data_IF_326703279078
#
_entry.id   IF_326703279078
#
_cell.length_a   1.000
_cell.length_b   1.000
_cell.length_c   1.000
_cell.angle_alpha   90.00
_cell.angle_beta   90.00
_cell.angle_gamma   90.00
#
_symmetry.space_group_name_H-M   'P 1'
#
loop_
_entity.id
_entity.type
_entity.pdbx_description
1 polymer ?
#
# COMPACT_ATOMS: atom_id res chain seq x y z
N UNK A 1 -19.45 2.22 -15.06
CA UNK A 1 -19.90 2.37 -17.16
C UNK A 1 -19.30 1.03 -17.88
N UNK A 2 -19.58 0.65 -19.28
CA UNK A 2 -18.65 -0.17 -19.79
C UNK A 2 -17.92 0.33 -19.80
N UNK A 3 -16.68 -0.85 -19.65
CA UNK A 3 -15.20 -0.50 -19.80
C UNK A 3 -14.87 -1.41 -21.04
N UNK A 4 -14.44 -0.47 -22.01
CA UNK A 4 -13.68 -1.10 -23.75
C UNK A 4 -12.01 -1.71 -24.00
N UNK A 5 -11.72 -3.13 -24.17
CA UNK A 5 -10.32 -2.81 -24.50
C UNK A 5 -10.10 -2.50 -26.08
N UNK A 6 -9.24 -1.09 -25.48
CA UNK A 6 -8.32 -0.37 -26.59
C UNK A 6 -8.22 -1.10 -27.71
N UNK A 7 -7.20 -2.21 -27.78
CA UNK A 7 -6.97 -3.23 -28.57
C UNK A 7 -7.86 -3.58 -29.83
N UNK A 8 -9.11 -4.34 -28.90
CA UNK A 8 -9.99 -5.45 -29.69
C UNK A 8 -11.46 -5.27 -29.60
N UNK A 9 -11.66 -4.01 -28.84
CA UNK A 9 -13.01 -3.03 -28.46
C UNK A 9 -13.77 -3.57 -27.84
N UNK A 10 -13.45 -5.14 -27.12
CA UNK A 10 -14.83 -5.30 -26.11
C UNK A 10 -15.42 -4.85 -25.34
N UNK A 11 -16.59 -4.64 -24.97
CA UNK A 11 -17.26 -4.14 -23.85
C UNK A 11 -17.30 -4.84 -22.75
N UNK A 12 -16.90 -3.92 -21.46
CA UNK A 12 -16.76 -5.15 -19.83
C UNK A 12 -17.82 -4.30 -19.06
N UNK A 13 -18.52 -5.32 -18.05
CA UNK A 13 -19.38 -4.77 -17.09
C UNK A 13 -18.05 -4.53 -15.80
N UNK A 14 -16.76 -4.64 -15.63
CA UNK A 14 -16.62 -5.04 -14.70
C UNK A 14 -14.70 -4.16 -14.79
N UNK A 15 -14.44 -3.73 -14.21
CA UNK A 15 -12.47 -3.47 -14.63
C UNK A 15 -12.17 -4.72 -14.52
N UNK A 16 -12.22 -5.53 -13.61
CA UNK A 16 -12.03 -6.79 -13.23
C UNK A 16 -11.73 -7.87 -14.28
N UNK A 17 -12.60 -7.42 -15.18
CA UNK A 17 -13.48 -8.26 -16.64
C UNK A 17 -12.08 -7.79 -17.51
N UNK A 18 -12.12 -6.49 -17.66
CA UNK A 18 -11.24 -5.80 -18.91
C UNK A 18 -9.41 -6.12 -18.25
N UNK A 19 -9.60 -5.95 -17.03
CA UNK A 19 -7.75 -6.16 -16.25
C UNK A 19 -7.85 -7.94 -16.55
N UNK A 20 -8.76 -8.66 -16.54
CA UNK A 20 -7.93 -9.93 -17.04
C UNK A 20 -8.45 -10.17 -18.43
N UNK A 21 -8.59 -9.62 -19.11
CA UNK A 21 -9.27 -9.94 -20.52
C UNK A 21 -7.89 -9.75 -21.66
N UNK A 22 -7.09 -11.59 -21.85
CA UNK A 22 -6.30 -11.28 -22.65
C UNK A 22 -7.52 -11.08 -24.31
N UNK A 23 -6.87 -10.06 -25.13
CA UNK A 23 -7.44 -9.84 -26.45
C UNK A 23 -7.04 -10.83 -27.37
N UNK A 24 -7.09 -12.14 -27.59
CA UNK A 24 -6.50 -13.39 -27.99
C UNK A 24 -6.09 -12.46 -29.54
N UNK A 25 -4.66 -12.70 -29.84
CA UNK A 25 -4.39 -12.14 -31.18
C UNK A 25 -5.01 -12.12 -32.47
N UNK A 26 -6.04 -11.19 -32.85
CA UNK A 26 -7.05 -11.19 -34.06
C UNK A 26 -6.45 -11.57 -35.39
N UNK A 27 -5.84 -12.64 -35.25
CA UNK A 27 -5.60 -12.90 -36.80
C UNK A 27 -6.42 -12.40 -38.03
N UNK A 28 -5.88 -11.33 -38.26
CA UNK A 28 -5.91 -10.59 -39.72
C UNK A 28 -6.73 -11.79 -40.31
N UNK A 29 -7.70 -11.71 -40.51
CA UNK A 29 -8.65 -12.98 -41.36
C UNK A 29 -8.21 -12.48 -43.12
N UNK A 30 -7.22 -12.63 -43.44
CA UNK A 30 -6.52 -12.30 -44.66
C UNK A 30 -7.08 -13.62 -45.52
N UNK A 31 -7.87 -13.81 -46.27
CA UNK A 31 -8.34 -14.50 -47.31
C UNK A 31 -7.14 -14.72 -48.14
N UNK A 32 -6.92 -16.04 -48.49
CA UNK A 32 -6.76 -16.96 -49.48
C UNK A 32 -5.63 -16.75 -50.13
N UNK A 33 -4.79 -17.61 -50.41
CA UNK A 33 -3.39 -17.02 -51.33
C UNK A 33 -2.28 -17.68 -50.76
N UNK A 34 -2.51 -19.42 -51.06
CA UNK A 34 -1.22 -20.68 -51.64
C UNK A 34 -0.23 -20.13 -51.11
N UNK A 35 0.38 -21.48 -50.24
CA UNK A 35 1.76 -22.00 -50.38
C UNK A 35 3.01 -21.45 -50.58
N UNK A 36 3.64 -20.22 -49.28
CA UNK A 36 5.16 -21.24 -48.71
C UNK A 36 5.29 -21.43 -47.28
N UNK A 37 5.98 -22.50 -47.23
CA UNK A 37 6.29 -23.05 -45.99
C UNK A 37 7.48 -22.74 -45.63
N UNK A 38 7.29 -21.14 -45.21
CA UNK A 38 8.28 -20.71 -44.54
C UNK A 38 8.30 -21.27 -43.12
N UNK A 39 9.33 -21.20 -42.41
CA UNK A 39 9.06 -21.56 -41.07
C UNK A 39 8.44 -19.69 -40.38
N UNK A 40 7.20 -20.11 -40.08
CA UNK A 40 6.44 -18.91 -39.46
C UNK A 40 6.89 -19.37 -38.00
N UNK A 41 8.18 -18.69 -37.29
CA UNK A 41 8.74 -18.22 -36.14
C UNK A 41 7.28 -16.99 -35.98
N UNK A 42 6.96 -17.55 -34.81
CA UNK A 42 5.70 -16.36 -34.04
C UNK A 42 7.04 -15.04 -33.54
N UNK A 43 7.20 -14.41 -34.24
CA UNK A 43 7.65 -13.16 -33.28
C UNK A 43 7.14 -13.02 -31.95
N UNK A 44 7.08 -13.54 -31.18
CA UNK A 44 6.76 -12.90 -30.30
C UNK A 44 7.52 -11.95 -29.68
N UNK A 45 6.78 -10.41 -29.71
CA UNK A 45 7.54 -9.64 -29.07
C UNK A 45 8.35 -9.78 -27.89
N UNK A 46 9.54 -9.24 -27.86
CA UNK A 46 10.81 -9.79 -26.96
C UNK A 46 9.81 -8.74 -25.40
N UNK A 47 10.56 -9.56 -24.03
CA UNK A 47 10.31 -8.84 -23.13
C UNK A 47 10.43 -6.72 -22.85
N UNK A 48 11.76 -7.09 -23.44
CA UNK A 48 12.23 -5.31 -23.37
C UNK A 48 11.20 -4.32 -24.97
N UNK A 49 10.86 -4.83 -25.52
CA UNK A 49 9.92 -4.52 -26.69
C UNK A 49 8.57 -4.14 -26.01
N UNK A 50 7.94 -5.36 -25.22
CA UNK A 50 7.06 -5.20 -25.04
C UNK A 50 6.98 -4.04 -23.61
N UNK A 51 8.01 -3.81 -22.78
CA UNK A 51 8.18 -2.86 -21.92
C UNK A 51 8.08 -1.58 -22.40
N UNK A 52 8.66 -1.61 -23.29
CA UNK A 52 9.03 -0.53 -23.92
C UNK A 52 7.52 -0.19 -24.72
N UNK A 53 6.79 -0.77 -25.29
CA UNK A 53 5.28 -0.39 -25.91
C UNK A 53 4.61 -0.05 -24.65
N UNK A 54 4.34 -0.96 -23.15
CA UNK A 54 3.32 -0.38 -22.44
C UNK A 54 4.11 0.88 -21.91
N UNK A 55 5.20 1.37 -22.03
CA UNK A 55 6.16 2.25 -21.42
C UNK A 55 5.30 3.63 -21.99
N UNK A 56 5.78 3.57 -23.30
CA UNK A 56 5.08 4.66 -24.25
C UNK A 56 3.71 4.92 -24.12
N UNK A 57 2.90 3.70 -24.16
CA UNK A 57 1.03 3.72 -23.73
C UNK A 57 0.95 4.29 -22.56
N UNK A 58 1.65 3.65 -21.53
CA UNK A 58 1.36 4.89 -20.26
C UNK A 58 2.07 6.44 -20.11
N UNK A 59 2.58 6.76 -20.62
CA UNK A 59 3.09 8.18 -20.98
C UNK A 59 1.94 8.77 -21.52
N UNK A 60 1.44 7.60 -22.74
CA UNK A 60 0.29 8.47 -23.25
C UNK A 60 -1.13 8.70 -22.88
N UNK A 61 -1.54 7.21 -21.75
CA UNK A 61 -2.37 7.70 -21.36
C UNK A 61 -2.54 8.69 -19.53
N UNK A 62 -1.19 8.48 -19.32
CA UNK A 62 -1.08 9.89 -18.04
C UNK A 62 -0.85 11.60 -18.69
N UNK A 63 -0.78 11.39 -20.04
CA UNK A 63 -1.01 12.86 -20.52
C UNK A 63 -2.50 13.17 -21.02
N UNK A 64 -3.38 12.07 -21.55
CA UNK A 64 -4.79 12.26 -21.79
C UNK A 64 -5.57 12.72 -20.46
N UNK A 65 -5.25 11.67 -19.25
CA UNK A 65 -5.65 12.05 -17.54
C UNK A 65 -5.06 13.73 -17.30
N UNK A 66 -4.20 14.06 -17.59
CA UNK A 66 -3.47 15.34 -17.59
C UNK A 66 -4.37 16.33 -18.33
N UNK A 67 -4.90 16.10 -19.55
CA UNK A 67 -5.64 16.67 -20.61
C UNK A 67 -6.99 16.75 -20.30
N UNK A 68 -7.57 15.97 -19.26
CA UNK A 68 -9.02 15.48 -18.86
C UNK A 68 -9.89 14.42 -19.06
N UNK A 69 -9.25 13.77 -19.75
CA UNK A 69 -9.94 12.21 -19.92
C UNK A 69 -9.75 11.57 -18.92
N UNK A 70 -10.69 11.14 -18.16
CA UNK A 70 -10.62 10.50 -16.59
C UNK A 70 -10.74 8.71 -17.05
N UNK A 71 -11.19 8.52 -18.04
CA UNK A 71 -11.37 7.11 -18.37
C UNK A 71 -9.65 6.24 -18.45
N UNK A 72 -9.13 7.07 -19.17
CA UNK A 72 -7.62 6.41 -19.93
C UNK A 72 -6.65 6.49 -18.61
N UNK A 73 -7.15 6.75 -17.16
CA UNK A 73 -6.54 6.22 -15.68
C UNK A 73 -6.91 4.63 -15.80
N UNK A 74 -7.96 4.37 -16.10
CA UNK A 74 -7.83 2.68 -15.72
C UNK A 74 -7.01 2.20 -16.38
N UNK A 75 -7.26 2.68 -17.75
CA UNK A 75 -6.08 1.87 -19.09
C UNK A 75 -4.35 2.38 -18.25
N UNK A 76 -4.42 3.18 -17.93
CA UNK A 76 -2.73 3.67 -17.35
C UNK A 76 -2.26 2.65 -16.12
N UNK A 77 -3.41 2.45 -15.27
CA UNK A 77 -2.78 1.46 -14.41
C UNK A 77 -2.93 -0.01 -14.85
N UNK A 78 -3.50 -0.61 -15.91
CA UNK A 78 -3.15 -1.73 -16.69
C UNK A 78 -1.77 -2.02 -17.49
N UNK A 79 -1.72 -0.38 -18.04
CA UNK A 79 -0.66 -0.82 -18.79
C UNK A 79 0.74 -0.20 -17.75
N UNK A 80 0.74 -0.05 -16.48
CA UNK A 80 1.62 0.33 -15.69
C UNK A 80 1.92 -1.26 -15.10
N UNK A 81 0.94 -1.62 -14.68
CA UNK A 81 1.17 -3.62 -14.46
C UNK A 81 1.82 -4.41 -15.57
N UNK A 82 1.61 -3.93 -16.54
CA UNK A 82 1.63 -4.95 -18.09
C UNK A 82 3.32 -4.20 -17.99
N UNK A 83 4.04 -3.24 -18.08
CA UNK A 83 5.18 -2.80 -17.79
C UNK A 83 5.97 -3.21 -16.93
N UNK A 84 5.61 -3.26 -15.84
CA UNK A 84 6.44 -4.39 -14.37
C UNK A 84 6.23 -5.50 -15.25
N UNK A 85 5.24 -6.31 -15.65
CA UNK A 85 5.43 -7.78 -16.13
C UNK A 85 6.29 -7.91 -16.83
N UNK A 86 7.06 -7.28 -18.14
CA UNK A 86 7.18 -7.46 -18.98
C UNK A 86 8.83 -7.04 -18.31
N UNK A 87 9.14 -6.44 -17.45
CA UNK A 87 10.56 -5.40 -16.67
C UNK A 87 10.92 -6.65 -15.89
N UNK A 88 9.88 -7.68 -14.68
CA UNK A 88 10.86 -8.90 -14.24
C UNK A 88 10.74 -9.87 -14.74
N UNK A 89 9.88 -10.08 -16.14
CA UNK A 89 10.34 -11.11 -17.29
C UNK A 89 11.87 -11.46 -17.93
N UNK A 90 12.14 -9.47 -18.26
CA UNK A 90 13.68 -8.98 -19.19
C UNK A 90 14.56 -10.10 -18.12
N UNK A 91 14.30 -9.62 -16.48
CA UNK A 91 15.74 -9.57 -15.97
C UNK A 91 15.46 -9.91 -14.33
N UNK A 92 15.79 -11.15 -14.11
CA UNK A 92 15.78 -11.73 -12.38
C UNK A 92 16.64 -11.09 -11.68
N UNK A 93 17.28 -9.83 -11.77
CA UNK A 93 18.04 -9.28 -10.83
C UNK A 93 16.84 -8.36 -9.89
N UNK A 94 15.75 -7.80 -10.55
CA UNK A 94 15.11 -7.16 -9.84
C UNK A 94 15.60 -5.26 -10.50
N UNK A 95 16.68 -5.31 -10.83
CA UNK A 95 16.75 -3.55 -11.96
C UNK A 95 15.51 -3.31 -12.77
N UNK A 96 16.15 -4.32 -13.83
CA UNK A 96 14.92 -3.43 -14.88
C UNK A 96 13.72 -3.31 -14.53
N UNK A 97 13.31 -4.23 -13.48
CA UNK A 97 11.62 -3.60 -12.76
C UNK A 97 11.99 -2.77 -12.17
N UNK A 98 12.74 -2.39 -11.14
CA UNK A 98 13.19 -0.66 -10.26
C UNK A 98 13.14 0.31 -11.16
N UNK A 99 13.47 0.23 -12.34
CA UNK A 99 14.04 0.91 -13.66
C UNK A 99 12.55 1.41 -14.21
N UNK A 100 11.64 0.65 -14.23
CA UNK A 100 10.50 1.37 -14.28
C UNK A 100 9.27 1.76 -12.94
N UNK A 101 9.60 0.70 -12.28
CA UNK A 101 8.46 0.84 -10.88
C UNK A 101 8.65 2.86 -10.31
N UNK A 102 10.14 2.55 -10.19
CA UNK A 102 10.08 4.23 -9.26
C UNK A 102 10.07 5.50 -10.57
N UNK A 103 9.91 5.55 -11.82
CA UNK A 103 9.77 6.82 -12.29
C UNK A 103 8.51 6.92 -12.45
N UNK A 104 7.53 5.69 -11.87
CA UNK A 104 6.00 6.07 -12.54
C UNK A 104 4.90 5.84 -11.07
N UNK A 105 5.36 5.00 -10.12
CA UNK A 105 5.05 4.97 -8.60
C UNK A 105 4.73 6.75 -8.20
N UNK A 106 5.07 6.90 -8.61
CA UNK A 106 4.69 8.26 -7.76
C UNK A 106 3.24 9.48 -9.14
N UNK A 107 3.58 9.13 -9.96
CA UNK A 107 2.80 9.74 -11.02
C UNK A 107 1.71 9.26 -11.21
N UNK A 108 1.38 7.57 -11.22
CA UNK A 108 0.55 6.94 -11.10
C UNK A 108 -0.36 7.27 -9.63
N UNK A 109 0.64 7.40 -8.51
CA UNK A 109 0.03 7.42 -7.31
C UNK A 109 -0.80 8.65 -7.36
N UNK A 110 -0.59 9.79 -8.13
CA UNK A 110 -0.47 11.45 -7.52
C UNK A 110 -1.76 11.07 -8.90
N UNK A 111 -2.05 10.58 -9.83
CA UNK A 111 -3.12 10.53 -10.80
C UNK A 111 -4.77 9.62 -9.88
N UNK A 112 -4.22 8.80 -9.67
CA UNK A 112 -4.89 7.71 -8.84
C UNK A 112 -5.76 8.83 -7.33
N UNK A 113 -4.93 9.18 -6.81
CA UNK A 113 -5.30 10.23 -5.62
C UNK A 113 -6.17 11.73 -6.22
N UNK A 114 -5.71 12.33 -7.36
CA UNK A 114 -6.38 13.11 -7.90
C UNK A 114 -7.86 12.31 -8.70
N UNK A 115 -7.81 11.46 -9.25
CA UNK A 115 -9.20 10.95 -9.53
C UNK A 115 -10.17 10.64 -8.49
N UNK A 116 -9.45 10.09 -7.15
CA UNK A 116 -10.46 10.18 -6.47
C UNK A 116 -10.79 11.58 -5.37
N UNK A 117 -9.82 12.15 -5.80
CA UNK A 117 -10.24 13.78 -4.87
C UNK A 117 -11.45 14.47 -5.84
N UNK A 118 -11.58 14.26 -7.38
CA UNK A 118 -12.54 14.35 -8.29
C UNK A 118 -13.60 13.64 -8.19
N UNK A 119 -13.71 11.87 -7.81
CA UNK A 119 -14.75 11.69 -8.27
C UNK A 119 -15.54 10.70 -6.41
N UNK A 120 -14.74 11.29 -5.72
CA UNK A 120 -14.43 10.23 -4.64
C UNK A 120 -14.45 8.61 -4.37
N UNK A 121 -14.54 8.23 -3.06
CA UNK A 121 -14.15 7.06 -3.46
C UNK A 121 -14.80 5.99 -4.30
N UNK A 122 -15.66 5.92 -5.03
CA UNK A 122 -16.01 5.21 -6.00
C UNK A 122 -15.11 4.69 -7.04
N UNK A 123 -14.47 5.89 -7.30
CA UNK A 123 -13.37 5.75 -8.11
C UNK A 123 -12.16 4.56 -7.55
N UNK A 124 -11.55 4.69 -6.84
CA UNK A 124 -10.84 3.89 -5.76
C UNK A 124 -11.47 2.42 -5.71
N UNK A 125 -12.63 2.47 -5.29
CA UNK A 125 -13.33 1.01 -5.02
C UNK A 125 -13.23 0.14 -6.39
N UNK A 126 -13.87 1.10 -7.28
CA UNK A 126 -13.87 0.33 -9.05
C UNK A 126 -12.32 -0.17 -8.61
N UNK A 127 -11.10 0.53 -8.84
CA UNK A 127 -9.69 -0.08 -8.97
C UNK A 127 -9.27 -1.03 -7.68
N UNK A 128 -9.89 -1.17 -6.31
CA UNK A 128 -9.70 -1.76 -5.04
C UNK A 128 -10.08 -3.27 -5.85
N UNK A 129 -11.48 -3.62 -6.19
CA UNK A 129 -12.20 -4.17 -6.68
C UNK A 129 -11.39 -5.27 -7.74
N UNK A 130 -10.92 -4.38 -9.07
CA UNK A 130 -9.99 -4.94 -10.02
C UNK A 130 -8.79 -5.38 -9.56
N UNK A 131 -8.10 -5.01 -8.71
CA UNK A 131 -6.90 -5.50 -8.16
C UNK A 131 -6.72 -5.68 -6.44
N UNK A 132 -7.60 -7.06 -6.41
CA UNK A 132 -7.77 -7.75 -5.17
C UNK A 132 -6.78 -8.43 -4.81
N UNK A 133 -6.42 -8.05 -3.81
CA UNK A 133 -5.03 -8.98 -3.20
C UNK A 133 -5.32 -10.33 -2.42
N UNK A 134 -6.30 -10.53 -2.55
CA UNK A 134 -6.82 -12.30 -2.18
C UNK A 134 -7.48 -13.11 -3.17
N UNK A 135 -7.69 -12.18 -4.58
CA UNK A 135 -8.15 -12.88 -5.68
C UNK A 135 -7.17 -13.93 -6.60
N UNK A 136 -5.88 -13.90 -6.51
CA UNK A 136 -5.04 -15.28 -7.52
C UNK A 136 -3.96 -15.21 -6.22
N UNK A 137 -2.86 -16.03 -6.55
CA UNK A 137 -1.79 -16.58 -5.83
C UNK A 137 -0.79 -15.50 -5.68
N UNK A 138 -0.50 -14.56 -6.45
CA UNK A 138 0.37 -13.96 -6.69
C UNK A 138 -0.22 -12.20 -6.78
N UNK A 139 0.15 -11.20 -5.83
CA UNK A 139 -0.38 -9.74 -5.45
C UNK A 139 -0.01 -9.17 -6.79
N UNK A 140 -0.86 -8.66 -7.34
CA UNK A 140 -0.98 -7.14 -8.48
C UNK A 140 0.53 -6.75 -8.57
N UNK A 141 1.62 -6.78 -9.32
CA UNK A 141 2.68 -5.71 -9.52
C UNK A 141 2.43 -4.02 -9.04
N UNK A 142 1.31 -3.33 -9.21
CA UNK A 142 0.93 -2.20 -9.28
C UNK A 142 0.51 -2.04 -7.84
N UNK A 143 0.33 -2.82 -6.89
CA UNK A 143 0.04 -2.84 -5.51
C UNK A 143 0.06 -2.09 -4.90
N UNK A 144 1.63 -1.83 -4.53
CA UNK A 144 2.18 -0.88 -3.74
C UNK A 144 1.60 0.60 -4.49
N UNK A 145 1.59 1.15 -5.64
CA UNK A 145 0.97 2.64 -5.91
C UNK A 145 -0.60 2.06 -5.89
N UNK A 146 -1.30 1.20 -5.94
CA UNK A 146 -2.51 1.38 -5.65
C UNK A 146 -3.01 1.79 -3.98
N UNK A 147 -2.18 0.78 -2.86
CA UNK A 147 -1.68 1.10 -1.75
C UNK A 147 -2.03 2.47 -1.48
N UNK A 148 -0.84 3.02 -1.91
CA UNK A 148 -0.35 4.67 -1.90
C UNK A 148 -1.75 5.54 -1.62
N UNK A 149 -2.21 5.45 -2.84
CA UNK A 149 -3.50 6.21 -3.24
C UNK A 149 -4.66 5.90 -2.46
N UNK A 150 -4.86 4.57 -1.95
CA UNK A 150 -6.15 3.92 -0.66
C UNK A 150 -5.40 5.07 0.26
N UNK A 151 -4.11 4.90 0.82
CA UNK A 151 -3.86 5.35 2.03
C UNK A 151 -4.11 6.90 1.85
N UNK A 152 -3.50 7.65 1.04
CA UNK A 152 -3.45 9.23 0.66
C UNK A 152 -4.89 9.32 1.68
N UNK A 153 -6.18 8.31 0.36
CA UNK A 153 -7.90 8.74 0.64
C UNK A 153 -8.37 8.43 1.91
N UNK A 154 -7.38 7.11 2.58
CA UNK A 154 -8.09 7.47 3.90
C UNK A 154 -7.14 8.10 4.86
N UNK A 155 -6.01 8.43 5.24
CA UNK A 155 -5.83 9.75 5.83
C UNK A 155 -6.40 11.19 5.72
N UNK A 156 -6.93 11.40 4.28
CA UNK A 156 -7.71 12.87 4.29
C UNK A 156 -8.91 12.68 4.75
N UNK A 157 -9.48 11.74 4.37
CA UNK A 157 -11.53 11.03 4.73
C UNK A 157 -11.25 11.21 6.45
N UNK A 158 -10.40 10.57 6.70
CA UNK A 158 -9.80 10.31 8.70
C UNK A 158 -10.05 12.11 9.44
N UNK A 159 -8.91 12.53 8.32
CA UNK A 159 -8.60 14.16 8.87
C UNK A 159 -10.10 14.94 8.76
N UNK A 160 -10.48 15.37 7.48
CA UNK A 160 -11.68 15.95 7.33
C UNK A 160 -12.87 15.70 7.63
N UNK A 161 -12.99 14.36 7.38
CA UNK A 161 -14.46 13.68 7.63
C UNK A 161 -14.24 12.85 9.33
N UNK A 162 -14.63 11.66 9.08
CA UNK A 162 -14.94 10.90 10.51
C UNK A 162 -14.35 9.48 10.20
N UNK A 163 -14.29 8.78 11.01
CA UNK A 163 -13.56 7.22 10.92
C UNK A 163 -14.76 6.33 10.09
N UNK A 164 -16.30 6.78 10.41
CA UNK A 164 -17.07 5.80 9.99
C UNK A 164 -17.30 6.66 8.09
N UNK A 165 -16.74 7.22 7.60
CA UNK A 165 -16.54 7.57 6.07
C UNK A 165 -15.76 7.57 5.14
N UNK A 166 -15.09 6.10 6.05
CA UNK A 166 -13.97 5.21 5.50
C UNK A 166 -14.48 4.42 4.74
N UNK A 167 -14.74 3.75 3.16
CA UNK A 167 -14.96 2.84 3.19
C UNK A 167 -14.43 1.69 3.87
N UNK A 168 -15.39 0.22 4.05
CA UNK A 168 -14.97 -0.86 4.79
C UNK A 168 -14.27 -1.15 3.62
N UNK A 169 -14.59 -1.42 2.08
CA UNK A 169 -13.70 -2.06 1.24
C UNK A 169 -12.02 -1.84 1.25
N UNK A 170 -11.95 -0.23 1.87
CA UNK A 170 -10.33 0.27 1.32
C UNK A 170 -9.84 -0.59 2.46
N UNK A 171 -10.77 -0.28 4.02
CA UNK A 171 -9.30 -1.18 4.78
C UNK A 171 -9.46 -2.81 4.78
N UNK A 172 -9.96 -3.13 4.09
CA UNK A 172 -10.19 -4.37 3.74
C UNK A 172 -9.13 -4.77 2.54
N UNK A 173 -8.69 -3.56 1.41
CA UNK A 173 -7.56 -3.74 0.20
C UNK A 173 -6.26 -3.86 1.36
N UNK A 174 -6.36 -2.49 1.94
CA UNK A 174 -4.85 -2.26 2.77
C UNK A 174 -4.56 -3.68 3.64
N UNK A 175 -5.63 -4.44 4.31
CA UNK A 175 -5.59 -5.75 5.14
C UNK A 175 -5.28 -6.96 4.58
N UNK A 176 -6.16 -7.04 3.67
CA UNK A 176 -4.91 -8.16 2.37
C UNK A 176 -3.95 -7.90 1.75
N UNK A 177 -3.95 -6.72 1.40
CA UNK A 177 -1.80 -6.33 1.13
C UNK A 177 -1.01 -6.62 2.26
N UNK A 178 -1.68 -6.46 3.53
CA UNK A 178 -0.13 -6.19 4.19
C UNK A 178 -0.35 -8.11 4.82
N UNK A 179 -1.51 -9.11 4.78
CA UNK A 179 -1.65 -10.33 4.70
C UNK A 179 -0.92 -10.93 3.79
N UNK A 180 -1.23 -10.35 2.33
CA UNK A 180 -0.75 -11.46 0.97
C UNK A 180 0.56 -11.05 0.56
N UNK A 181 1.15 -9.98 1.27
CA UNK A 181 2.52 -9.62 -0.07
C UNK A 181 3.64 -10.24 1.31
N UNK A 182 4.28 -10.56 0.44
CA UNK A 182 5.41 -11.88 0.61
C UNK A 182 6.30 -10.91 1.42
N UNK A 183 7.29 -11.30 1.91
CA UNK A 183 8.32 -10.51 3.04
C UNK A 183 9.02 -9.87 1.98
N UNK A 184 9.67 -10.26 0.58
CA UNK A 184 10.50 -9.54 -0.23
C UNK A 184 9.58 -8.21 -0.84
N UNK A 185 8.41 -8.49 -0.64
CA UNK A 185 7.43 -6.84 -1.10
C UNK A 185 7.26 -5.82 -0.33
N UNK A 186 8.73 -5.62 -0.03
CA UNK A 186 8.92 -4.15 0.93
C UNK A 186 8.10 -3.04 0.55
N UNK A 187 7.95 -2.62 -0.35
CA UNK A 187 7.27 -1.45 -1.15
C UNK A 187 5.75 -1.58 -0.64
N UNK A 188 4.98 -2.83 -0.90
CA UNK A 188 3.68 -2.99 -0.90
C UNK A 188 3.30 -3.32 0.67
N UNK A 189 4.57 -3.78 1.18
CA UNK A 189 3.83 -3.95 3.12
C UNK A 189 4.21 -2.48 3.67
N UNK A 190 4.62 -1.48 2.83
CA UNK A 190 5.14 -0.17 3.59
C UNK A 190 3.95 0.56 3.55
N UNK A 191 3.64 0.45 2.33
CA UNK A 191 2.52 1.47 1.82
C UNK A 191 0.85 1.21 2.42
N UNK A 192 0.81 0.11 2.95
CA UNK A 192 0.08 -0.17 4.37
C UNK A 192 0.13 0.50 5.13
N UNK A 193 0.58 0.98 5.83
CA UNK A 193 0.77 1.11 6.95
C UNK A 193 -0.19 2.56 7.49
N UNK A 194 -0.45 3.34 6.14
CA UNK A 194 -1.83 4.06 6.28
C UNK A 194 -3.10 3.41 7.42
N UNK A 195 -3.05 2.15 6.98
CA UNK A 195 -4.34 0.94 7.49
C UNK A 195 -4.40 1.31 9.11
N UNK A 196 -3.31 1.72 9.74
CA UNK A 196 -3.74 2.51 11.24
C UNK A 196 -4.82 3.36 11.39
N UNK A 197 -4.89 4.79 10.26
CA UNK A 197 -5.61 5.68 10.28
C UNK A 197 -7.58 5.33 10.44
N UNK A 198 -7.52 3.77 9.82
CA UNK A 198 -9.05 3.16 9.97
C UNK A 198 -8.87 3.04 11.46
N UNK A 199 -8.09 3.09 12.64
CA UNK A 199 -8.35 2.57 14.48
C UNK A 199 -9.64 3.19 14.82
N UNK A 200 -10.79 2.35 15.31
CA UNK A 200 -11.63 3.17 15.79
C UNK A 200 -13.03 2.42 14.67
N UNK A 201 -12.63 2.22 13.45
CA UNK A 201 -13.88 1.99 12.94
C UNK A 201 -15.21 0.88 13.25
N UNK A 202 -16.06 1.41 13.05
CA UNK A 202 -17.28 0.67 13.84
C UNK A 202 -17.71 -1.04 12.75
N UNK A 203 -17.68 -0.77 11.85
CA UNK A 203 -17.92 -2.17 10.74
C UNK A 203 -16.34 -2.60 10.75
N UNK A 204 -15.56 -2.47 11.15
CA UNK A 204 -13.85 -3.01 10.59
C UNK A 204 -13.20 -2.63 11.37
N UNK A 205 -12.55 -3.84 12.56
CA UNK A 205 -12.20 -3.68 13.60
C UNK A 205 -10.45 -3.68 13.24
N UNK A 206 -9.98 -2.88 13.09
CA UNK A 206 -8.06 -2.50 12.68
C UNK A 206 -7.82 -3.00 14.05
N UNK A 207 -7.64 -2.96 15.37
CA UNK A 207 -7.40 -3.49 16.39
C UNK A 207 -7.37 -4.62 16.45
N UNK A 208 -8.19 -6.15 16.01
CA UNK A 208 -8.58 -6.79 16.21
C UNK A 208 -7.42 -7.72 14.95
N UNK A 209 -7.59 -6.99 14.07
CA UNK A 209 -6.93 -7.66 13.30
C UNK A 209 -5.03 -7.33 13.60
N UNK A 210 -4.40 -5.95 13.69
CA UNK A 210 -3.36 -6.09 14.28
C UNK A 210 -2.81 -6.73 15.06
N UNK A 211 -3.88 -7.03 16.38
CA UNK A 211 -3.78 -8.23 17.24
C UNK A 211 -3.01 -9.49 16.48
N UNK A 212 -4.20 -9.87 15.70
CA UNK A 212 -4.29 -11.50 14.96
C UNK A 212 -2.86 -11.52 14.48
N UNK A 213 -2.57 -10.38 13.74
CA UNK A 213 -1.06 -10.31 13.06
C UNK A 213 0.39 -10.49 14.14
N UNK A 214 0.07 -9.75 15.29
CA UNK A 214 1.35 -9.50 16.01
C UNK A 214 2.22 -10.45 16.32
N UNK A 215 1.80 -11.94 16.86
CA UNK A 215 2.45 -12.76 16.52
C UNK A 215 3.25 -13.69 15.55
N UNK A 216 2.82 -13.04 14.00
CA UNK A 216 3.19 -13.50 13.00
C UNK A 216 3.82 -12.67 11.92
N UNK A 217 4.00 -11.03 12.30
CA UNK A 217 4.24 -10.10 11.34
C UNK A 217 4.50 -8.76 12.20
N UNK A 218 5.53 -8.99 13.27
CA UNK A 218 5.42 -7.65 14.41
C UNK A 218 5.86 -6.50 13.69
N UNK A 219 6.74 -6.70 12.44
CA UNK A 219 7.01 -5.62 11.88
C UNK A 219 6.25 -4.93 10.80
N UNK A 220 5.00 -5.68 10.52
CA UNK A 220 3.91 -4.72 10.10
C UNK A 220 3.21 -4.12 10.85
N UNK A 221 3.15 -4.53 12.29
CA UNK A 221 1.85 -4.12 13.14
C UNK A 221 2.34 -2.39 13.54
N UNK A 222 4.12 -2.66 13.88
CA UNK A 222 4.62 -1.54 14.75
C UNK A 222 4.49 -0.02 13.93
N UNK A 223 4.81 -0.23 12.76
CA UNK A 223 4.79 0.93 11.81
C UNK A 223 3.27 1.25 11.65
N UNK A 224 2.50 0.36 11.32
CA UNK A 224 0.91 0.60 11.17
C UNK A 224 0.14 0.87 12.61
N UNK A 225 0.82 1.04 14.19
CA UNK A 225 0.68 1.32 15.16
C UNK A 225 0.85 2.94 15.18
N UNK A 226 1.95 3.15 14.54
CA UNK A 226 2.73 4.56 14.64
C UNK A 226 1.58 5.08 13.88
N UNK A 227 1.00 4.71 13.33
CA UNK A 227 0.00 5.80 12.18
C UNK A 227 -1.31 6.35 13.02
N UNK A 228 -1.89 4.85 13.58
CA UNK A 228 -3.06 4.77 14.70
C UNK A 228 -2.69 5.84 15.59
N UNK A 229 -1.24 6.19 16.01
CA UNK A 229 -1.82 7.22 17.42
C UNK A 229 -1.53 8.74 16.84
N UNK A 230 -1.86 8.45 15.83
CA UNK A 230 -1.94 9.92 14.43
C UNK A 230 -3.54 10.49 14.20
N UNK A 231 -3.83 9.21 14.17
CA UNK A 231 -5.42 8.97 14.29
C UNK A 231 -6.53 9.23 15.15
N UNK A 232 -5.72 8.64 16.03
CA UNK A 232 -6.51 8.69 17.35
C UNK A 232 -5.75 7.99 18.62
N UNK A 233 -5.08 8.67 19.39
CA UNK A 233 -4.07 8.45 20.37
C UNK A 233 -4.66 7.47 21.71
N UNK A 234 -6.49 7.75 21.74
CA UNK A 234 -6.58 6.55 23.01
C UNK A 234 -7.29 5.68 22.49
N UNK A 235 -7.76 5.34 21.32
CA UNK A 235 -7.51 3.81 20.85
C UNK A 235 -6.13 3.51 20.49
N UNK A 236 -5.43 3.79 20.08
CA UNK A 236 -3.89 3.58 19.68
C UNK A 236 -3.27 3.28 21.25
N UNK A 237 -3.22 3.51 22.22
CA UNK A 237 -2.79 3.21 23.92
C UNK A 237 -3.11 2.26 24.18
N UNK A 238 -4.68 1.57 23.78
CA UNK A 238 -5.34 0.83 24.49
C UNK A 238 -4.98 -0.57 23.44
N UNK A 239 -4.61 -0.05 22.17
CA UNK A 239 -4.46 -1.22 21.54
C UNK A 239 -2.73 -1.76 22.01
N UNK A 240 -2.03 -0.55 21.74
CA UNK A 240 -0.35 -0.87 22.70
C UNK A 240 -0.09 -1.71 23.66
N UNK A 241 -1.31 -0.82 24.77
CA UNK A 241 -1.56 -1.72 26.28
C UNK A 241 -1.64 -2.84 25.77
N UNK A 242 -2.67 -2.95 25.05
CA UNK A 242 -3.13 -4.53 24.92
C UNK A 242 -2.29 -5.84 24.21
N UNK A 243 -1.34 -5.54 23.19
CA UNK A 243 -0.42 -6.29 22.93
C UNK A 243 0.82 -6.46 23.83
N UNK A 244 1.01 -5.27 24.12
CA UNK A 244 2.86 -5.31 25.35
C UNK A 244 2.53 -6.49 26.05
N UNK A 245 1.13 -6.51 26.67
CA UNK A 245 0.61 -7.39 28.06
C UNK A 245 0.33 -8.84 27.73
N UNK A 246 0.08 -8.75 26.19
CA UNK A 246 0.03 -9.93 25.44
C UNK A 246 1.00 -11.15 25.81
N UNK A 247 1.12 -11.79 26.87
CA UNK A 247 2.38 -12.99 27.04
C UNK A 247 2.86 -13.78 25.36
N UNK A 248 1.61 -14.02 24.82
CA UNK A 248 1.73 -14.84 23.69
C UNK A 248 1.86 -14.11 22.04
N UNK A 249 2.49 -13.59 22.44
CA UNK A 249 3.76 -12.35 21.81
C UNK A 249 4.71 -12.30 21.98
N UNK A 250 5.21 -13.79 22.06
CA UNK A 250 6.80 -14.67 22.27
C UNK A 250 7.12 -13.92 21.16
N UNK A 251 8.97 -14.06 21.18
CA UNK A 251 9.57 -14.05 20.01
C UNK A 251 10.64 -12.74 20.55
N UNK A 252 11.53 -12.83 19.23
CA UNK A 252 12.54 -11.79 19.73
C UNK A 252 13.40 -11.13 18.48
N UNK A 253 13.85 -10.13 18.46
CA UNK A 253 14.48 -9.45 17.31
C UNK A 253 16.04 -9.10 17.68
N UNK A 254 17.05 -9.79 16.67
CA UNK A 254 18.76 -10.20 16.81
C UNK A 254 18.59 -8.67 16.68
N UNK A 255 19.72 -8.23 17.67
CA UNK A 255 20.50 -7.16 17.93
C UNK A 255 21.97 -7.23 17.26
N UNK A 256 22.88 -7.09 16.57
CA UNK A 256 24.19 -7.43 16.27
C UNK A 256 24.96 -6.64 17.76
N UNK A 257 24.87 -6.24 18.93
CA UNK A 257 25.95 -5.97 19.35
C UNK A 257 24.89 -5.54 21.06
N UNK A 258 23.80 -6.16 21.38
CA UNK A 258 23.23 -6.41 22.03
C UNK A 258 22.45 -7.47 22.63
N UNK A 259 21.83 -7.90 23.57
CA UNK A 259 20.53 -8.73 23.71
C UNK A 259 19.34 -8.38 22.72
N UNK A 260 18.99 -9.44 22.66
CA UNK A 260 17.93 -10.08 21.84
C UNK A 260 16.72 -9.17 22.06
N UNK A 261 16.15 -8.20 21.21
CA UNK A 261 15.01 -7.40 21.54
C UNK A 261 13.85 -8.55 21.20
N UNK A 262 12.83 -8.17 22.93
CA UNK A 262 11.24 -8.72 23.12
C UNK A 262 10.36 -8.06 21.66
N UNK A 263 9.87 -8.51 21.00
CA UNK A 263 8.28 -8.38 20.23
C UNK A 263 7.67 -7.64 21.08
N UNK A 264 7.36 -7.51 22.08
CA UNK A 264 6.88 -7.02 22.93
C UNK A 264 7.57 -5.23 23.48
N UNK A 265 8.72 -5.34 23.41
CA UNK A 265 9.61 -3.99 23.39
C UNK A 265 9.61 -3.47 22.04
N UNK A 266 9.66 -4.22 21.27
CA UNK A 266 9.40 -3.48 19.64
C UNK A 266 8.46 -2.84 19.71
N UNK A 267 6.96 -3.40 20.17
CA UNK A 267 6.27 -2.74 20.08
C UNK A 267 5.79 -1.39 20.37
N UNK A 268 6.81 -0.42 21.56
CA UNK A 268 6.73 0.71 21.90
C UNK A 268 7.40 1.98 21.01
N UNK A 269 8.08 0.99 19.55
CA UNK A 269 8.79 1.96 18.45
C UNK A 269 7.74 2.46 18.10
N UNK A 270 6.78 2.15 17.83
CA UNK A 270 5.49 2.88 17.19
C UNK A 270 5.40 4.67 17.97
N UNK A 271 5.67 4.57 19.23
CA UNK A 271 5.99 6.07 20.32
C UNK A 271 6.80 7.18 19.85
N UNK A 272 7.77 6.00 19.10
CA UNK A 272 9.43 6.78 18.79
C UNK A 272 8.91 8.63 18.52
N UNK A 273 8.23 8.42 17.55
CA UNK A 273 7.90 9.76 16.93
C UNK A 273 7.06 10.67 17.30
N UNK A 274 6.61 10.29 18.96
CA UNK A 274 5.53 11.22 19.91
C UNK A 274 6.46 12.11 20.07
N UNK A 275 5.84 13.57 20.35
CA UNK A 275 6.20 14.93 20.80
C UNK A 275 7.43 15.10 20.40
N UNK A 276 7.77 15.00 18.90
CA UNK A 276 8.48 15.60 18.38
C UNK A 276 8.16 16.63 16.86
N UNK A 277 8.38 17.31 16.89
CA UNK A 277 7.99 18.03 15.92
C UNK A 277 8.39 18.16 14.35
N UNK A 278 9.23 17.26 13.92
CA UNK A 278 10.06 16.90 13.00
C UNK A 278 10.26 15.45 12.60
N UNK A 279 9.14 14.92 13.62
CA UNK A 279 8.65 13.36 12.85
C UNK A 279 7.52 12.72 12.44
N UNK A 280 7.11 12.71 11.34
CA UNK A 280 5.96 12.00 11.24
C UNK A 280 5.96 10.75 10.40
N UNK A 281 4.78 9.95 10.46
CA UNK A 281 4.65 8.34 9.46
C UNK A 281 4.95 8.92 8.29
N UNK A 282 5.90 8.51 7.27
CA UNK A 282 6.33 8.68 6.64
C UNK A 282 5.65 8.07 5.19
N UNK A 283 4.43 7.31 5.29
CA UNK A 283 4.05 6.41 4.81
C UNK A 283 2.44 7.13 4.17
N UNK A 284 1.53 7.14 3.23
CA UNK A 284 2.02 6.65 1.90
C UNK A 284 3.41 7.30 1.55
N UNK A 285 4.51 7.26 0.71
CA UNK A 285 5.29 7.50 0.12
C UNK A 285 4.99 8.79 -0.94
N UNK A 286 5.78 9.71 -0.70
CA UNK A 286 5.62 11.23 -1.63
C UNK A 286 4.31 12.02 -1.30
N UNK A 287 3.71 11.95 -0.42
CA UNK A 287 2.72 12.64 0.49
C UNK A 287 3.03 13.10 1.99
N UNK A 288 3.24 14.53 2.01
CA UNK A 288 3.62 14.86 2.93
C UNK A 288 2.31 15.39 3.68
N UNK A 289 1.27 14.72 4.32
CA UNK A 289 -0.36 14.50 4.61
C UNK A 289 -0.56 16.10 5.46
N UNK A 290 1.23 16.04 6.21
CA UNK A 290 0.49 17.06 7.50
C UNK A 290 1.10 18.34 7.18
N UNK A 291 1.84 18.90 5.82
CA UNK A 291 1.44 19.86 4.68
C UNK A 291 0.30 20.16 4.33
N UNK A 292 -0.71 19.35 3.87
CA UNK A 292 -1.59 19.81 3.02
C UNK A 292 -2.85 20.08 3.68
N UNK A 293 -2.47 19.55 5.12
CA UNK A 293 -3.99 19.98 6.64
C UNK A 293 -3.20 20.97 7.46
N UNK A 294 -2.04 21.36 7.27
CA UNK A 294 -1.51 22.38 8.51
C UNK A 294 -1.28 21.71 9.76
N UNK A 295 -1.37 19.88 9.45
CA UNK A 295 -1.37 19.24 10.99
C UNK A 295 -0.49 19.60 12.08
N UNK A 296 -0.35 19.89 13.39
CA UNK A 296 0.48 20.04 14.79
C UNK A 296 -0.33 18.77 15.04
N UNK A 297 0.74 17.80 15.23
CA UNK A 297 0.00 16.20 16.31
C UNK A 297 0.03 17.09 17.62
N UNK A 298 -0.90 17.03 18.64
CA UNK A 298 -0.80 17.07 20.08
C UNK A 298 -0.54 16.26 20.92
N UNK A 299 0.09 15.42 21.60
CA UNK A 299 0.34 14.24 22.43
C UNK A 299 -0.38 14.85 23.76
N UNK A 300 -1.44 14.11 24.15
CA UNK A 300 -2.10 14.33 25.49
C UNK A 300 -1.21 13.81 26.41
N UNK A 301 -1.63 14.18 27.61
CA UNK A 301 -0.37 14.02 28.63
C UNK A 301 -0.85 12.83 29.77
N UNK A 302 -1.96 12.42 29.08
CA UNK A 302 -3.00 11.17 29.78
C UNK A 302 -2.48 10.18 29.04
N UNK A 303 -2.24 10.12 27.87
CA UNK A 303 -1.70 8.88 26.95
C UNK A 303 -0.19 8.77 27.13
N UNK A 304 0.65 9.99 27.34
CA UNK A 304 1.61 9.76 27.47
C UNK A 304 2.37 9.08 28.51
N UNK A 305 1.52 9.10 29.73
CA UNK A 305 1.90 9.06 31.20
C UNK A 305 1.17 7.11 30.85
N UNK A 306 0.59 6.88 30.08
CA UNK A 306 -0.26 5.87 30.02
C UNK A 306 1.06 4.74 29.11
N UNK A 307 1.62 5.50 28.44
CA UNK A 307 3.04 4.57 27.63
C UNK A 307 3.73 4.49 28.91
N UNK A 308 4.68 5.57 29.25
CA UNK A 308 5.69 5.60 30.98
C UNK A 308 5.21 4.34 31.15
N UNK A 309 3.96 4.52 32.14
CA UNK A 309 3.54 3.50 33.13
C UNK A 309 3.49 2.03 32.49
N UNK A 310 3.30 1.70 31.23
CA UNK A 310 3.36 -0.02 30.60
C UNK A 310 4.82 -0.12 30.48
N UNK A 311 5.80 0.99 30.07
CA UNK A 311 7.28 0.42 29.65
C UNK A 311 7.60 0.14 31.25
N UNK A 312 7.18 0.64 32.36
CA UNK A 312 7.78 0.46 33.72
C UNK A 312 7.21 -0.77 33.92
N UNK A 313 5.90 -0.68 34.41
CA UNK A 313 4.86 -2.51 34.15
C UNK A 313 5.71 -3.30 33.41
N UNK A 314 5.78 -3.43 32.18
CA UNK A 314 6.41 -4.48 31.80
C UNK A 314 8.24 -4.41 31.74
N UNK A 315 8.61 -3.50 32.82
CA UNK A 315 10.23 -3.83 32.84
C UNK A 315 11.08 -3.44 32.07
N UNK A 316 10.64 -3.30 31.17
CA UNK A 316 11.46 -2.15 29.79
C UNK A 316 12.51 -1.07 29.87
N UNK A 317 12.25 -0.60 31.00
CA UNK A 317 12.77 0.78 31.31
C UNK A 317 14.19 0.62 32.14
N UNK A 318 14.22 -0.56 32.38
CA UNK A 318 15.62 -0.90 33.33
C UNK A 318 16.93 -0.82 32.59
N UNK A 319 17.10 -0.80 30.98
CA UNK A 319 18.31 -0.83 29.71
C UNK A 319 17.84 0.90 29.42
N UNK A 320 17.18 1.77 29.94
CA UNK A 320 16.53 3.06 29.34
C UNK A 320 17.33 3.90 30.40
N UNK A 321 18.05 5.24 29.90
CA UNK A 321 18.47 6.59 30.51
C UNK A 321 17.20 6.79 31.86
N UNK A 322 17.86 7.35 33.01
CA UNK A 322 16.81 7.89 34.01
C UNK A 322 15.95 8.63 33.58
N UNK A 323 16.06 9.87 32.55
CA UNK A 323 15.66 10.74 31.60
C UNK A 323 14.78 10.52 30.12
N UNK A 324 14.88 9.25 30.35
CA UNK A 324 14.57 8.80 28.48
C UNK A 324 13.52 9.67 28.52
N UNK A 325 13.18 9.73 27.28
CA UNK A 325 12.09 10.45 26.21
C UNK A 325 11.71 8.99 25.14
N UNK A 326 10.41 9.53 24.41
CA UNK A 326 10.22 8.16 23.31
C UNK A 326 11.53 8.08 22.05
N UNK A 327 11.62 9.05 22.36
CA UNK A 327 13.04 8.60 21.06
C UNK A 327 13.83 7.61 21.65
N UNK A 328 14.15 7.29 22.97
CA UNK A 328 14.71 6.06 23.75
C UNK A 328 14.36 4.88 23.46
N UNK A 329 13.19 5.07 22.74
CA UNK A 329 11.82 3.93 22.74
C UNK A 329 12.59 2.93 21.53
N UNK A 330 13.16 4.18 20.27
CA UNK A 330 13.31 3.52 19.34
C UNK A 330 14.65 2.51 19.55
N UNK A 331 14.09 1.85 18.06
CA UNK A 331 15.29 0.54 17.84
C UNK A 331 16.38 1.08 17.12
#
# INVERSE_FOLDING_TARGET
MPHDCDDCGASFETLTRLRLHDCEDVQSETSGGSANLGQSQSTGSSPADRRNRSVAELDTLLNRFSEGDRDALHDAVGEFESALSAALEEDTSGDTYRDVFWPYHERVGEALDEAAQAAGWSFLEEVIDAYDPTADDELPLVTPTIANAVGRNLIRTRVTESVEAIPVAALEYLDGVAVNAADTADTAREEVHAYGWGIGHPDHSVADRLHARASEDIFSVTPTLEHAFYADQYAAVDLLETLVRDESIDGTLPRISRDDMPYRRYLLDCAYGLKTDDHWPGMPRYYDWHEEFDYTFKSDDTVEQRIRDLVEEAGFDADLPNDWTFRDLGV
#
